data_IF_759495659971
#
_entry.id   IF_759495659971
#
_cell.length_a   1.000
_cell.length_b   1.000
_cell.length_c   1.000
_cell.angle_alpha   90.00
_cell.angle_beta   90.00
_cell.angle_gamma   90.00
#
_symmetry.space_group_name_H-M   'P 1'
#
loop_
_entity.id
_entity.type
_entity.pdbx_description
1 polymer ?
#
# COMPACT_ATOMS: atom_id res chain seq x y z
N UNK A 1 -48.20 38.52 -34.51
CA UNK A 1 -47.54 37.45 -35.89
C UNK A 1 -45.90 38.07 -35.75
N UNK A 2 -45.44 37.41 -34.85
CA UNK A 2 -44.68 36.29 -34.93
C UNK A 2 -43.18 36.41 -34.87
N UNK A 3 -42.23 37.29 -34.59
CA UNK A 3 -40.70 36.78 -34.82
C UNK A 3 -39.91 36.85 -33.26
N UNK A 4 -40.55 35.42 -32.78
CA UNK A 4 -39.31 34.87 -32.03
C UNK A 4 -39.35 33.73 -32.32
N UNK A 5 -38.89 33.56 -33.73
CA UNK A 5 -38.41 31.97 -33.79
C UNK A 5 -36.92 31.77 -32.56
N UNK A 6 -37.30 30.96 -31.96
CA UNK A 6 -36.47 30.65 -31.07
C UNK A 6 -36.07 29.01 -32.22
N UNK A 7 -34.92 28.39 -31.70
CA UNK A 7 -34.24 27.12 -32.45
C UNK A 7 -33.19 27.31 -33.54
N UNK A 8 -31.96 27.95 -32.97
CA UNK A 8 -30.96 27.15 -33.00
C UNK A 8 -30.40 27.29 -32.04
N UNK A 9 -30.84 26.71 -30.36
CA UNK A 9 -29.82 26.63 -29.41
C UNK A 9 -29.34 25.26 -30.30
N UNK A 10 -27.91 25.76 -30.54
CA UNK A 10 -27.15 25.05 -30.93
C UNK A 10 -26.77 23.89 -29.90
N UNK A 11 -27.54 22.76 -30.59
CA UNK A 11 -27.35 21.14 -29.83
C UNK A 11 -25.81 21.54 -29.95
N UNK A 12 -25.39 21.29 -28.46
CA UNK A 12 -23.93 21.04 -27.90
C UNK A 12 -23.80 19.87 -28.47
N UNK A 13 -22.65 20.52 -29.49
CA UNK A 13 -22.08 19.24 -29.78
C UNK A 13 -21.58 17.82 -29.10
N UNK A 14 -22.18 17.06 -28.63
CA UNK A 14 -21.81 16.14 -27.82
C UNK A 14 -20.48 15.74 -28.18
N UNK A 15 -19.43 16.31 -28.04
CA UNK A 15 -18.44 15.40 -28.43
C UNK A 15 -18.02 14.19 -27.60
N UNK A 16 -18.48 13.38 -28.14
CA UNK A 16 -17.82 11.84 -27.64
C UNK A 16 -16.47 12.13 -28.03
N UNK A 17 -15.52 13.00 -27.58
CA UNK A 17 -13.97 12.88 -27.07
C UNK A 17 -13.70 11.63 -26.40
N UNK A 18 -13.70 10.54 -27.28
CA UNK A 18 -13.32 9.21 -26.96
C UNK A 18 -12.26 9.00 -26.21
N UNK A 19 -12.41 9.48 -24.68
CA UNK A 19 -10.96 9.82 -24.06
C UNK A 19 -11.80 7.86 -23.40
N UNK A 20 -10.43 7.59 -24.23
CA UNK A 20 -10.32 5.62 -23.44
C UNK A 20 -11.56 5.46 -23.21
N UNK A 21 -12.35 4.63 -24.15
CA UNK A 21 -13.60 3.94 -24.04
C UNK A 21 -13.02 2.46 -22.96
N UNK A 22 -13.08 2.34 -22.42
CA UNK A 22 -12.91 1.30 -21.05
C UNK A 22 -12.59 0.18 -21.53
N UNK A 23 -13.09 0.12 -22.71
CA UNK A 23 -13.10 -1.33 -23.54
C UNK A 23 -11.92 -2.03 -23.66
N UNK A 24 -10.53 -0.48 -23.96
CA UNK A 24 -9.21 -1.06 -24.73
C UNK A 24 -8.42 -1.50 -23.48
N UNK A 25 -8.93 -1.01 -22.14
CA UNK A 25 -7.79 -1.48 -20.70
C UNK A 25 -8.56 -2.79 -20.81
N UNK A 26 -10.27 -2.98 -20.42
CA UNK A 26 -10.05 -4.56 -20.38
C UNK A 26 -9.62 -5.00 -21.22
N UNK A 27 -9.77 -5.20 -22.70
CA UNK A 27 -9.02 -6.01 -23.93
C UNK A 27 -7.08 -6.29 -23.17
N UNK A 28 -6.74 -5.04 -22.63
CA UNK A 28 -5.23 -5.47 -22.14
C UNK A 28 -5.20 -6.15 -20.90
N UNK A 29 -6.17 -5.85 -19.92
CA UNK A 29 -6.04 -6.85 -18.82
C UNK A 29 -6.10 -8.45 -19.03
N UNK A 30 -7.24 -8.84 -20.12
CA UNK A 30 -7.32 -9.98 -20.18
C UNK A 30 -6.10 -10.59 -21.24
N UNK A 31 -5.42 -9.81 -21.93
CA UNK A 31 -4.09 -9.95 -22.37
C UNK A 31 -3.06 -10.13 -21.40
N UNK A 32 -2.87 -9.71 -20.88
CA UNK A 32 -2.00 -9.81 -19.28
C UNK A 32 -2.78 -10.90 -18.64
N UNK A 33 -4.09 -11.37 -18.17
CA UNK A 33 -4.46 -12.66 -18.19
C UNK A 33 -3.71 -13.66 -18.93
N UNK A 34 -3.96 -13.87 -20.25
CA UNK A 34 -3.42 -15.03 -20.90
C UNK A 34 -1.92 -15.23 -20.79
N UNK A 35 -1.32 -13.71 -21.11
CA UNK A 35 0.42 -14.08 -20.49
C UNK A 35 0.91 -14.33 -19.19
N UNK A 36 0.48 -13.88 -18.08
CA UNK A 36 0.47 -14.16 -16.98
C UNK A 36 -0.01 -15.30 -15.93
N UNK A 37 -1.31 -15.09 -16.35
CA UNK A 37 -1.97 -16.26 -15.79
C UNK A 37 -2.79 -15.05 -14.39
N UNK A 38 -4.12 -15.72 -14.39
CA UNK A 38 -4.85 -14.86 -13.20
C UNK A 38 -4.67 -14.89 -12.05
N UNK A 39 -3.54 -15.55 -11.50
CA UNK A 39 -3.80 -15.77 -10.47
C UNK A 39 -1.67 -15.04 -9.92
N UNK A 40 -0.96 -14.59 -11.18
CA UNK A 40 0.23 -13.93 -11.05
C UNK A 40 -0.11 -12.07 -11.31
N UNK A 41 -1.04 -12.10 -11.78
CA UNK A 41 -1.49 -10.63 -11.96
C UNK A 41 -2.07 -9.78 -10.56
N UNK A 42 -2.66 -10.09 -9.99
CA UNK A 42 -3.13 -9.75 -8.21
C UNK A 42 -1.84 -9.94 -7.78
N UNK A 43 -1.10 -10.84 -7.67
CA UNK A 43 0.17 -10.87 -6.44
C UNK A 43 1.11 -10.49 -6.84
N UNK A 44 1.44 -10.08 -8.27
CA UNK A 44 2.51 -9.09 -8.47
C UNK A 44 1.80 -7.73 -8.07
N UNK A 45 0.90 -7.08 -8.52
CA UNK A 45 0.11 -6.22 -7.99
C UNK A 45 0.35 -6.15 -6.41
N UNK A 46 -0.23 -7.06 -5.56
CA UNK A 46 0.44 -6.77 -4.03
C UNK A 46 1.44 -6.71 -3.82
N UNK A 47 2.70 -7.28 -4.27
CA UNK A 47 3.91 -7.18 -4.24
C UNK A 47 4.48 -5.99 -4.20
N UNK A 48 4.08 -5.68 -5.60
CA UNK A 48 4.14 -3.86 -6.16
C UNK A 48 4.39 -3.26 -5.43
N UNK A 49 2.59 -3.26 -4.92
CA UNK A 49 2.05 -2.05 -4.29
C UNK A 49 1.81 -1.88 -2.72
N UNK A 50 2.85 -3.25 -1.92
CA UNK A 50 3.43 -2.80 -0.95
C UNK A 50 4.83 -2.11 -0.73
N UNK A 51 5.72 -2.25 -1.53
CA UNK A 51 6.99 -1.79 -1.76
C UNK A 51 6.66 -0.23 -2.07
N UNK A 52 5.57 0.14 -3.29
CA UNK A 52 5.51 1.56 -3.76
C UNK A 52 4.54 2.28 -2.34
N UNK A 53 3.74 1.30 -1.22
CA UNK A 53 3.42 2.26 0.00
C UNK A 53 4.24 2.49 0.88
N UNK A 54 5.48 2.07 1.16
CA UNK A 54 6.96 1.91 1.89
C UNK A 54 7.17 3.13 0.94
N UNK A 55 7.79 3.58 -0.02
CA UNK A 55 8.34 4.55 -0.35
C UNK A 55 6.94 5.91 -0.69
N UNK A 56 5.88 5.94 -0.87
CA UNK A 56 5.13 6.82 -0.90
C UNK A 56 4.48 7.19 0.66
N UNK A 57 4.67 6.45 1.64
CA UNK A 57 4.47 6.76 3.27
C UNK A 57 6.05 7.67 3.18
N UNK A 58 7.04 7.00 2.75
CA UNK A 58 8.50 8.07 3.38
C UNK A 58 8.51 9.52 2.84
N UNK A 59 8.09 8.90 1.40
CA UNK A 59 7.67 10.50 0.24
C UNK A 59 6.86 11.88 0.93
N UNK A 60 6.12 11.18 1.52
CA UNK A 60 4.66 11.94 2.21
C UNK A 60 5.48 12.03 3.50
N UNK A 61 5.98 11.15 4.62
CA UNK A 61 6.64 11.96 5.84
C UNK A 61 7.28 13.60 5.03
N UNK A 62 8.05 13.31 4.19
CA UNK A 62 9.08 14.51 3.77
C UNK A 62 8.03 15.46 3.57
N UNK A 63 7.19 15.64 2.34
CA UNK A 63 6.47 16.43 2.14
C UNK A 63 5.55 16.93 3.21
N UNK A 64 5.13 16.22 4.22
CA UNK A 64 4.14 16.43 5.13
C UNK A 64 5.03 17.17 6.43
N UNK A 65 6.48 16.64 6.51
CA UNK A 65 7.29 17.29 7.59
C UNK A 65 7.63 19.17 7.21
N UNK A 66 7.60 19.08 5.72
CA UNK A 66 7.60 20.80 5.02
C UNK A 66 6.36 21.95 5.60
N UNK A 67 5.46 20.92 5.91
CA UNK A 67 3.98 21.31 6.18
C UNK A 67 3.76 21.47 7.77
N UNK A 68 4.42 20.69 8.69
CA UNK A 68 4.01 20.46 10.23
C UNK A 68 4.94 21.01 10.90
N UNK A 69 6.63 21.69 9.70
CA UNK A 69 6.97 22.58 10.74
C UNK A 69 6.54 23.87 10.57
N UNK A 70 5.24 24.07 10.12
CA UNK A 70 4.65 25.40 10.04
C UNK A 70 3.24 25.29 11.24
N UNK A 71 2.93 24.21 11.38
CA UNK A 71 1.53 23.79 11.97
C UNK A 71 2.26 23.20 13.32
N UNK A 72 3.40 22.70 13.67
CA UNK A 72 3.99 22.23 14.87
C UNK A 72 4.15 23.83 16.18
N UNK A 73 4.25 24.34 15.19
CA UNK A 73 4.85 26.02 15.96
C UNK A 73 3.96 26.61 16.64
N UNK A 74 2.39 25.98 16.61
CA UNK A 74 1.19 26.35 17.54
C UNK A 74 0.38 24.90 18.30
N UNK A 75 0.98 23.80 18.12
CA UNK A 75 0.47 22.78 18.80
C UNK A 75 1.23 22.04 19.72
N UNK A 76 2.02 22.39 20.47
CA UNK A 76 2.81 22.01 20.88
C UNK A 76 2.58 22.22 22.98
N UNK A 77 1.01 21.59 22.66
CA UNK A 77 0.33 22.21 24.10
C UNK A 77 -0.71 21.13 24.64
N UNK A 78 -0.46 19.54 23.87
CA UNK A 78 -1.07 18.73 24.27
C UNK A 78 -0.58 16.73 24.26
N UNK A 79 -1.05 16.87 25.73
CA UNK A 79 -0.63 15.44 26.18
C UNK A 79 -0.81 14.45 25.06
N UNK A 80 0.10 13.31 25.65
CA UNK A 80 0.08 12.00 25.00
C UNK A 80 -0.60 11.32 25.48
N UNK A 81 -1.51 10.43 25.03
CA UNK A 81 -1.79 8.91 25.70
C UNK A 81 -1.07 7.81 25.27
N UNK A 82 -0.86 7.03 26.13
CA UNK A 82 -0.57 5.57 25.71
C UNK A 82 -1.01 4.40 25.02
N UNK A 83 -0.58 4.05 23.89
CA UNK A 83 -1.21 2.93 23.24
C UNK A 83 -1.60 1.80 24.03
N UNK A 84 -2.77 1.71 23.57
CA UNK A 84 -3.75 0.05 24.10
C UNK A 84 -3.10 -1.37 23.38
N UNK A 85 -2.41 -2.03 23.72
CA UNK A 85 -1.58 -3.08 23.53
C UNK A 85 -2.98 -4.53 23.16
N UNK A 86 -3.02 -4.41 21.69
CA UNK A 86 -3.85 -4.68 20.34
C UNK A 86 -3.16 -6.03 20.00
N UNK A 87 -3.69 -7.37 20.10
CA UNK A 87 -2.97 -8.77 19.70
C UNK A 87 -2.38 -8.72 18.63
N UNK A 88 -1.43 -9.76 18.53
CA UNK A 88 -0.44 -10.08 17.80
C UNK A 88 -1.34 -10.87 17.00
N UNK A 89 -0.51 -11.46 15.50
CA UNK A 89 -1.15 -12.39 15.74
C UNK A 89 -0.12 -13.46 15.60
N UNK A 90 0.36 -14.09 16.38
CA UNK A 90 1.92 -15.47 16.77
C UNK A 90 2.24 -15.82 15.47
N UNK A 91 3.26 -15.51 14.71
CA UNK A 91 3.80 -16.09 14.09
C UNK A 91 4.57 -16.93 14.33
N UNK A 92 4.22 -18.47 14.10
CA UNK A 92 4.93 -19.43 15.04
C UNK A 92 6.59 -19.42 14.40
N UNK A 93 7.79 -18.62 15.18
CA UNK A 93 9.08 -18.79 15.32
C UNK A 93 9.10 -20.05 15.70
N UNK A 94 10.36 -21.17 14.94
CA UNK A 94 10.40 -22.37 15.71
C UNK A 94 11.42 -21.45 16.55
N UNK A 95 11.81 -20.88 17.46
CA UNK A 95 12.43 -20.91 19.09
C UNK A 95 13.31 -21.72 19.18
N UNK A 96 14.55 -22.19 18.31
CA UNK A 96 15.21 -23.47 19.54
C UNK A 96 15.05 -23.15 20.65
N UNK A 97 14.98 -24.48 21.67
CA UNK A 97 15.75 -24.19 23.01
C UNK A 97 16.77 -23.49 23.29
N UNK A 98 16.89 -22.99 23.90
CA UNK A 98 18.40 -22.55 24.52
C UNK A 98 19.15 -23.71 25.46
N UNK A 99 20.04 -23.53 23.81
CA UNK A 99 20.94 -24.49 23.96
C UNK A 99 22.02 -24.92 25.32
N UNK A 100 21.17 -25.60 26.37
CA UNK A 100 22.13 -25.60 27.18
C UNK A 100 23.92 -26.25 27.48
N UNK A 101 24.74 -25.76 27.83
CA UNK A 101 25.75 -25.83 27.73
C UNK A 101 26.03 -27.72 27.90
N UNK A 102 26.33 -28.32 26.39
CA UNK A 102 26.68 -29.62 26.52
C UNK A 102 27.69 -29.78 27.04
N UNK A 103 27.56 -30.22 28.32
CA UNK A 103 28.56 -30.48 29.32
C UNK A 103 29.53 -31.74 28.81
N UNK A 104 30.49 -31.78 27.93
CA UNK A 104 30.94 -32.89 27.65
C UNK A 104 31.44 -34.13 28.88
N UNK A 105 30.44 -35.26 28.31
CA UNK A 105 30.46 -36.33 29.38
C UNK A 105 32.53 -36.55 29.14
N UNK A 106 33.06 -36.64 28.37
CA UNK A 106 34.50 -37.00 28.57
C UNK A 106 35.21 -36.60 29.25
N UNK A 107 34.74 -35.01 29.76
CA UNK A 107 35.91 -34.55 30.68
C UNK A 107 35.70 -35.18 31.99
N UNK A 108 34.11 -35.14 32.32
CA UNK A 108 34.13 -35.63 33.87
C UNK A 108 34.88 -36.75 34.56
N UNK A 109 35.03 -38.00 33.45
CA UNK A 109 35.76 -39.16 33.53
C UNK A 109 37.06 -39.29 33.41
N UNK A 110 37.91 -37.88 33.22
CA UNK A 110 39.31 -38.06 32.97
C UNK A 110 40.00 -36.90 34.24
N UNK A 111 39.05 -36.66 35.30
CA UNK A 111 39.80 -35.70 36.37
C UNK A 111 38.75 -36.72 37.53
N UNK A 112 38.84 -37.69 37.57
CA UNK A 112 38.84 -38.55 39.07
C UNK A 112 39.67 -40.14 38.58
#
# INVERSE_FOLDING_TARGET
>A
MGSDTPLLSHKRLELPMGALKPWHIAILVVVLILLFGAKRLPDAARSLGRSLRIIKAETKSLQDDDRDLAEKADAQAGYQPLPPQGAQPQQTTYQAPPQQPVVDPVQRVRDN
#
